data_IF_131891064219
#
_entry.id   IF_131891064219
#
_cell.length_a   1.000
_cell.length_b   1.000
_cell.length_c   1.000
_cell.angle_alpha   90.00
_cell.angle_beta   90.00
_cell.angle_gamma   90.00
#
_symmetry.space_group_name_H-M   'P 1'
#
loop_
_entity.id
_entity.type
_entity.pdbx_description
1 polymer ?
#
# COMPACT_ATOMS: atom_id res chain seq x y z
N UNK A 1 29.12 -15.23 -1.48
CA UNK A 1 29.28 -16.67 -1.44
C UNK A 1 30.21 -17.34 -1.09
N UNK A 2 31.19 -16.57 -0.76
CA UNK A 2 32.05 -17.89 -0.19
C UNK A 2 32.61 -17.71 1.58
N UNK A 3 31.71 -16.99 1.73
CA UNK A 3 32.20 -16.91 3.75
C UNK A 3 30.77 -17.60 4.20
N UNK A 4 29.73 -17.67 3.58
CA UNK A 4 28.70 -18.47 4.31
C UNK A 4 29.04 -19.95 3.84
N UNK A 5 29.73 -20.48 2.96
CA UNK A 5 30.15 -21.76 2.50
C UNK A 5 31.30 -22.31 3.69
N UNK A 6 32.22 -21.19 4.53
CA UNK A 6 33.18 -21.32 5.26
C UNK A 6 32.88 -21.90 6.72
N UNK A 7 31.40 -21.88 6.98
CA UNK A 7 30.52 -22.34 8.69
C UNK A 7 30.35 -24.25 8.20
N UNK A 8 30.58 -24.65 6.92
CA UNK A 8 30.54 -25.96 6.82
C UNK A 8 31.66 -26.68 7.34
N UNK A 9 31.44 -26.81 8.79
CA UNK A 9 32.55 -27.48 9.61
C UNK A 9 31.21 -29.08 9.68
N UNK A 10 31.92 -29.85 9.32
CA UNK A 10 31.22 -30.94 9.41
C UNK A 10 31.13 -31.77 10.69
N UNK A 11 29.74 -31.28 10.95
CA UNK A 11 28.71 -31.73 11.81
C UNK A 11 28.31 -33.35 12.00
N UNK A 12 29.16 -33.79 12.44
CA UNK A 12 29.03 -35.52 12.66
C UNK A 12 28.01 -35.69 14.01
N UNK A 13 27.06 -36.25 13.53
CA UNK A 13 25.31 -36.30 13.92
C UNK A 13 24.65 -35.69 13.55
N UNK A 14 24.55 -34.48 12.52
CA UNK A 14 23.02 -33.60 12.66
C UNK A 14 22.23 -33.95 12.06
N UNK A 15 20.82 -34.45 12.67
CA UNK A 15 19.99 -35.13 11.64
C UNK A 15 19.31 -34.61 10.95
N UNK A 16 19.00 -35.43 9.93
CA UNK A 16 17.94 -34.51 8.45
C UNK A 16 17.42 -33.21 8.65
N UNK A 17 16.54 -33.41 9.16
CA UNK A 17 15.43 -31.98 9.83
C UNK A 17 16.45 -30.88 9.88
N UNK A 18 17.80 -31.17 10.69
CA UNK A 18 18.85 -29.68 11.36
C UNK A 18 19.65 -29.51 10.30
N UNK A 19 19.64 -30.69 9.10
CA UNK A 19 20.44 -30.24 8.12
C UNK A 19 19.63 -29.63 6.90
N UNK A 20 18.08 -30.07 6.45
CA UNK A 20 17.44 -29.44 6.24
C UNK A 20 16.94 -27.37 6.34
N UNK A 21 17.03 -27.60 7.81
CA UNK A 21 17.01 -26.06 8.70
C UNK A 21 18.07 -25.06 8.53
N UNK A 22 19.12 -26.15 8.14
CA UNK A 22 20.54 -25.39 7.89
C UNK A 22 20.34 -24.96 6.61
N UNK A 23 20.20 -25.54 5.53
CA UNK A 23 19.98 -25.12 4.02
C UNK A 23 19.15 -24.45 3.71
N UNK A 24 18.01 -24.28 4.37
CA UNK A 24 16.93 -23.16 4.53
C UNK A 24 16.89 -22.28 5.07
N UNK A 25 17.95 -21.95 6.18
CA UNK A 25 18.26 -20.56 6.43
C UNK A 25 19.51 -20.01 5.36
N UNK A 26 20.22 -20.91 5.07
CA UNK A 26 21.36 -19.92 4.32
C UNK A 26 21.04 -19.86 2.79
N UNK A 27 19.90 -20.27 2.84
CA UNK A 27 18.91 -20.00 1.19
C UNK A 27 17.98 -18.53 1.56
N UNK A 28 18.10 -18.33 2.39
CA UNK A 28 17.08 -17.32 3.20
C UNK A 28 17.67 -16.15 2.71
N UNK A 29 19.31 -16.15 3.67
CA UNK A 29 19.90 -15.06 3.92
C UNK A 29 20.58 -15.07 2.60
N UNK A 30 20.86 -15.60 2.29
CA UNK A 30 21.86 -15.53 0.77
C UNK A 30 20.56 -15.07 -0.17
N UNK A 31 19.50 -15.30 -0.12
CA UNK A 31 18.19 -14.60 -1.05
C UNK A 31 18.15 -13.36 -0.35
N UNK A 32 18.24 -12.95 0.98
CA UNK A 32 18.25 -11.47 1.39
C UNK A 32 19.37 -10.65 1.17
N UNK A 33 20.45 -11.23 1.25
CA UNK A 33 21.16 -10.69 0.81
C UNK A 33 21.68 -10.24 -0.42
N UNK A 34 21.33 -10.77 -1.86
CA UNK A 34 21.42 -10.46 -3.27
C UNK A 34 20.78 -9.89 -4.03
N UNK A 35 19.07 -10.64 -3.26
CA UNK A 35 17.63 -9.92 -4.17
C UNK A 35 17.61 -8.86 -2.94
N UNK A 36 16.98 -7.78 -3.49
CA UNK A 36 16.46 -6.42 -2.67
C UNK A 36 15.06 -7.17 -2.20
N UNK A 37 15.07 -6.72 -1.25
CA UNK A 37 13.57 -6.98 -0.92
C UNK A 37 12.32 -6.17 -1.65
N UNK A 38 11.43 -6.91 -2.38
CA UNK A 38 11.01 -6.03 -2.86
C UNK A 38 9.79 -5.31 -1.53
N UNK A 39 10.13 -3.85 -2.17
CA UNK A 39 9.37 -2.73 -1.08
C UNK A 39 7.86 -2.81 -1.14
N UNK A 40 7.42 -3.90 -0.48
CA UNK A 40 5.98 -3.95 -0.18
C UNK A 40 5.75 -2.15 -0.28
N UNK A 41 5.16 -1.94 -1.21
CA UNK A 41 4.32 -0.79 -1.67
C UNK A 41 2.93 -0.84 -1.14
N UNK A 42 2.34 -0.29 -0.02
CA UNK A 42 0.82 -0.48 -0.01
C UNK A 42 0.27 0.13 -1.22
N UNK A 43 -0.30 -0.52 -2.24
CA UNK A 43 -1.34 0.04 -3.41
C UNK A 43 -2.25 0.77 -2.56
N UNK A 44 -1.84 1.87 -2.13
CA UNK A 44 -2.95 3.05 -1.48
C UNK A 44 -4.04 3.53 -2.58
N UNK A 45 -5.19 3.41 -3.15
CA UNK A 45 -6.50 4.55 -3.65
C UNK A 45 -6.01 5.94 -3.42
N UNK A 46 -5.62 6.11 -2.22
CA UNK A 46 -5.03 7.52 -1.88
C UNK A 46 -3.77 8.14 -2.45
N UNK A 47 -4.04 8.49 -3.22
CA UNK A 47 -3.10 9.72 -3.89
C UNK A 47 -2.73 11.17 -3.31
N UNK A 48 -1.86 11.22 -2.23
CA UNK A 48 -1.58 12.86 -1.38
C UNK A 48 -1.51 13.85 -2.25
N UNK A 49 -0.94 13.69 -3.84
CA UNK A 49 -0.52 14.84 -4.69
C UNK A 49 -2.15 14.93 -5.49
N UNK A 50 -3.36 14.23 -5.46
CA UNK A 50 -4.03 14.95 -6.21
C UNK A 50 -4.46 15.82 -6.33
N UNK A 51 -4.34 17.31 -6.59
CA UNK A 51 -4.83 18.54 -7.01
C UNK A 51 -5.91 18.94 -5.99
N UNK A 52 -7.21 18.12 -7.18
CA UNK A 52 -8.29 18.10 -7.01
C UNK A 52 -8.70 18.27 -5.24
N UNK A 53 -7.69 16.93 -4.71
CA UNK A 53 -8.64 16.75 -3.61
C UNK A 53 -7.55 17.59 -2.69
N UNK A 54 -6.69 18.26 -3.00
CA UNK A 54 -6.12 19.30 -1.83
C UNK A 54 -6.95 20.79 -1.88
N UNK A 55 -7.02 20.73 -2.94
CA UNK A 55 -8.43 21.93 -3.07
C UNK A 55 -9.23 21.87 -2.39
N UNK A 56 -9.90 20.51 -2.43
CA UNK A 56 -10.95 20.82 -1.77
C UNK A 56 -10.89 20.33 -0.18
N UNK A 57 -9.83 19.62 0.45
CA UNK A 57 -9.91 20.20 1.61
C UNK A 57 -9.31 21.06 2.49
N UNK A 58 -8.73 21.85 1.42
CA UNK A 58 -8.21 23.22 1.74
C UNK A 58 -9.72 24.27 1.81
N UNK A 59 -10.70 23.99 0.89
CA UNK A 59 -11.92 24.86 0.78
C UNK A 59 -12.80 24.44 2.47
N UNK A 60 -13.03 22.98 2.42
CA UNK A 60 -13.46 22.81 4.09
C UNK A 60 -13.04 22.98 4.91
N UNK A 61 -11.37 23.19 4.87
CA UNK A 61 -10.90 23.76 6.04
C UNK A 61 -10.94 25.32 6.38
N UNK A 62 -10.81 25.81 5.68
CA UNK A 62 -11.70 27.34 5.24
C UNK A 62 -12.46 27.59 5.85
N UNK A 63 -13.92 26.74 5.47
CA UNK A 63 -15.55 27.33 5.71
C UNK A 63 -15.33 27.08 7.23
N UNK A 64 -14.86 25.41 7.83
CA UNK A 64 -14.88 25.21 8.74
C UNK A 64 -14.19 26.32 9.84
N UNK A 65 -13.07 26.88 9.33
CA UNK A 65 -12.36 27.74 10.52
C UNK A 65 -13.32 29.06 10.38
N UNK A 66 -13.76 29.41 9.05
CA UNK A 66 -15.20 30.79 9.40
C UNK A 66 -15.91 30.20 10.53
N UNK A 67 -16.52 28.80 9.96
CA UNK A 67 -17.62 29.00 11.53
C UNK A 67 -17.63 28.69 12.56
N UNK A 68 -16.57 28.30 12.97
CA UNK A 68 -15.45 28.66 14.42
C UNK A 68 -15.52 29.96 14.75
N UNK A 69 -14.84 30.47 13.67
CA UNK A 69 -14.47 31.95 14.29
C UNK A 69 -15.75 33.11 14.07
N UNK A 70 -16.91 33.21 13.32
CA UNK A 70 -18.43 33.24 13.56
C UNK A 70 -19.02 32.79 14.12
N UNK A 71 -20.56 33.51 14.23
CA UNK A 71 -21.53 32.83 15.21
C UNK A 71 -22.01 32.18 13.96
N UNK A 72 -21.70 31.00 14.08
CA UNK A 72 -22.67 29.99 13.38
C UNK A 72 -24.58 30.11 12.86
N UNK A 73 -24.31 30.37 11.58
CA UNK A 73 -25.49 31.00 10.69
C UNK A 73 -25.42 29.31 9.96
N UNK A 74 -26.92 29.31 9.66
CA UNK A 74 -27.49 28.20 8.56
C UNK A 74 -26.63 28.15 7.12
N UNK A 75 -26.28 29.38 6.99
CA UNK A 75 -25.51 29.87 5.85
C UNK A 75 -24.03 28.93 5.45
N UNK A 76 -23.27 29.38 6.91
CA UNK A 76 -22.15 29.04 7.12
C UNK A 76 -21.98 27.57 6.84
N UNK A 77 -23.17 27.00 8.29
CA UNK A 77 -23.18 25.69 7.97
C UNK A 77 -23.26 24.37 6.98
N UNK A 78 -24.33 25.43 5.49
CA UNK A 78 -24.92 24.55 4.66
C UNK A 78 -23.94 24.74 4.08
N UNK A 79 -22.69 25.93 3.84
CA UNK A 79 -21.58 25.88 2.91
C UNK A 79 -20.45 24.94 3.48
N UNK A 80 -20.72 24.62 4.39
CA UNK A 80 -19.37 23.88 5.80
C UNK A 80 -20.10 22.03 4.86
N UNK A 81 -20.81 21.78 4.85
CA UNK A 81 -21.17 20.64 4.87
C UNK A 81 -21.77 20.39 2.95
N UNK A 82 -21.31 21.62 2.36
CA UNK A 82 -21.41 21.13 0.45
C UNK A 82 -19.59 21.10 0.57
N UNK A 83 -18.84 21.54 0.74
CA UNK A 83 -17.63 21.19 0.84
C UNK A 83 -16.97 19.70 1.79
N UNK A 84 -17.60 19.31 2.43
CA UNK A 84 -17.59 18.20 3.43
C UNK A 84 -18.10 16.81 1.91
N UNK A 85 -19.43 17.57 1.56
CA UNK A 85 -19.92 16.69 0.70
C UNK A 85 -18.96 16.27 -0.53
N UNK A 86 -18.69 17.52 -1.41
CA UNK A 86 -17.81 17.61 -2.42
C UNK A 86 -16.58 16.77 -2.45
N UNK A 87 -15.66 17.09 -0.98
CA UNK A 87 -14.83 16.40 -1.16
C UNK A 87 -14.83 14.82 -0.54
N UNK A 88 -16.18 14.35 -0.17
CA UNK A 88 -16.54 12.54 0.29
C UNK A 88 -16.81 12.16 -1.47
N UNK A 89 -17.37 13.29 -2.04
CA UNK A 89 -17.86 12.78 -3.32
C UNK A 89 -16.32 12.06 -4.33
N UNK A 90 -15.32 13.23 -4.12
CA UNK A 90 -13.80 13.11 -4.71
C UNK A 90 -13.55 12.07 -4.79
N UNK A 91 -13.18 11.62 -3.18
CA UNK A 91 -12.55 10.49 -2.52
C UNK A 91 -13.50 9.34 -3.09
N UNK A 92 -14.40 9.38 -2.86
CA UNK A 92 -15.39 8.15 -3.42
C UNK A 92 -15.20 7.43 -4.65
N UNK A 93 -14.53 8.91 -5.75
CA UNK A 93 -14.73 8.51 -6.92
C UNK A 93 -13.01 7.60 -7.00
N UNK A 94 -12.26 8.32 -6.52
CA UNK A 94 -10.52 7.68 -6.41
C UNK A 94 -10.50 6.51 -6.10
N UNK A 95 -11.63 6.47 -5.16
CA UNK A 95 -11.54 4.97 -4.65
C UNK A 95 -12.06 3.74 -5.83
N UNK A 96 -13.25 4.27 -6.21
CA UNK A 96 -14.01 3.82 -7.28
C UNK A 96 -13.14 3.11 -8.51
N UNK A 97 -12.15 4.43 -8.82
CA UNK A 97 -11.13 4.31 -10.02
C UNK A 97 -9.90 3.49 -9.65
N UNK A 98 -9.72 3.75 -8.74
CA UNK A 98 -8.71 2.68 -8.22
C UNK A 98 -9.06 0.97 -8.18
N UNK A 99 -10.55 0.66 -7.56
CA UNK A 99 -10.79 -0.52 -7.91
C UNK A 99 -11.21 -1.13 -8.99
N UNK A 100 -12.19 -0.53 -10.16
CA UNK A 100 -11.94 -0.48 -11.42
C UNK A 100 -10.94 -0.86 -11.91
N UNK A 101 -9.10 -0.34 -11.61
CA UNK A 101 -8.24 -0.39 -12.68
C UNK A 101 -7.50 -1.58 -11.72
N UNK A 102 -7.35 -2.21 -10.91
CA UNK A 102 -7.32 -3.67 -10.02
C UNK A 102 -8.24 -4.58 -10.62
N UNK A 103 -9.34 -4.61 -10.40
CA UNK A 103 -10.17 -5.27 -11.57
C UNK A 103 -9.48 -5.84 -12.62
N UNK A 104 -9.48 -4.93 -13.78
CA UNK A 104 -8.51 -4.88 -15.23
C UNK A 104 -7.17 -5.59 -14.79
N UNK A 105 -6.37 -5.34 -13.47
CA UNK A 105 -5.31 -5.82 -13.46
C UNK A 105 -5.17 -7.15 -12.68
N UNK A 106 -6.24 -7.69 -12.22
CA UNK A 106 -6.58 -8.83 -11.83
C UNK A 106 -6.82 -9.76 -12.75
N UNK A 107 -7.91 -9.01 -13.91
CA UNK A 107 -8.40 -9.83 -15.37
C UNK A 107 -6.92 -10.31 -15.89
N UNK A 108 -6.29 -9.29 -16.32
CA UNK A 108 -4.91 -9.53 -17.01
C UNK A 108 -4.26 -10.34 -16.21
N UNK A 109 -4.11 -10.80 -15.15
CA UNK A 109 -3.19 -11.48 -14.39
C UNK A 109 -3.44 -13.07 -14.65
N UNK A 110 -4.99 -13.54 -14.82
CA UNK A 110 -5.15 -14.77 -15.15
C UNK A 110 -5.35 -14.78 -16.38
N UNK A 111 -5.48 -13.82 -17.67
CA UNK A 111 -5.67 -14.44 -18.86
C UNK A 111 -4.15 -14.54 -19.22
N UNK A 112 -3.11 -14.51 -17.89
CA UNK A 112 -1.48 -14.52 -18.80
C UNK A 112 -1.16 -15.28 -18.04
N UNK A 113 -2.05 -16.42 -17.31
CA UNK A 113 -1.33 -17.45 -16.59
C UNK A 113 -0.56 -17.25 -15.00
N UNK A 114 -1.20 -15.64 -14.95
CA UNK A 114 0.46 -15.05 -14.13
C UNK A 114 -0.44 -15.68 -12.82
N UNK A 115 -0.40 -16.58 -11.95
CA UNK A 115 -0.59 -16.77 -10.33
C UNK A 115 -0.07 -15.63 -9.45
N UNK A 116 0.99 -15.28 -9.81
CA UNK A 116 1.96 -14.70 -8.17
C UNK A 116 1.43 -12.84 -8.69
N UNK A 117 0.56 -12.68 -9.33
CA UNK A 117 0.32 -11.44 -10.35
C UNK A 117 -1.24 -11.41 -9.76
N UNK A 118 -1.73 -12.35 -9.55
CA UNK A 118 -3.66 -12.78 -9.24
C UNK A 118 -3.67 -12.59 -7.45
N UNK A 119 -2.36 -13.30 -6.87
CA UNK A 119 -2.33 -13.19 -5.16
C UNK A 119 -1.84 -11.70 -5.13
N UNK A 120 -1.29 -11.09 -5.10
CA UNK A 120 -0.58 -9.58 -5.33
C UNK A 120 -1.72 -8.86 -3.69
#
# INVERSE_FOLDING_TARGET
MNSALAQWEEKESSTPNEEWAALQQVVHNTAKTYLDQPERKHQEWFDPNDQELQTLMSRRNQVHQRVLQTRSTRSTTAAYNDACRLLQKRTRALKSDWWERKAVELQRAVDRNNMKGFYI
#
